data_IF_954488775696
#
_entry.id   IF_954488775696
#
_cell.length_a   1.000
_cell.length_b   1.000
_cell.length_c   1.000
_cell.angle_alpha   90.00
_cell.angle_beta   90.00
_cell.angle_gamma   90.00
#
_symmetry.space_group_name_H-M   'P 1'
#
loop_
_entity.id
_entity.type
_entity.pdbx_description
1 polymer ?
#
# COMPACT_ATOMS: atom_id res chain seq x y z
N UNK A 1 2.78 -16.51 2.40
CA UNK A 1 2.40 -15.45 3.09
C UNK A 1 2.47 -14.91 1.70
N UNK A 2 1.39 -14.33 1.19
CA UNK A 2 0.71 -13.65 0.07
C UNK A 2 2.19 -12.87 -0.74
N UNK A 3 2.46 -13.20 -2.04
CA UNK A 3 3.78 -12.41 -2.91
C UNK A 3 3.21 -11.69 -3.23
N UNK A 4 4.11 -10.54 -3.59
CA UNK A 4 4.10 -9.32 -4.51
C UNK A 4 3.47 -8.77 -5.37
N UNK A 5 3.37 -10.17 -6.34
CA UNK A 5 2.72 -10.21 -7.50
C UNK A 5 1.54 -9.95 -7.33
N UNK A 6 0.98 -11.26 -6.42
CA UNK A 6 -0.67 -11.06 -6.09
C UNK A 6 -1.13 -10.19 -5.60
N UNK A 7 -0.09 -9.43 -4.87
CA UNK A 7 -1.01 -8.04 -4.17
C UNK A 7 -1.18 -7.23 -4.92
N UNK A 8 -0.13 -7.26 -6.34
CA UNK A 8 -0.35 -6.03 -7.14
C UNK A 8 -1.44 -6.58 -8.56
N UNK A 9 -1.31 -7.42 -8.51
CA UNK A 9 -2.81 -8.41 -9.27
C UNK A 9 -3.97 -7.28 -8.76
N UNK A 10 -3.99 -7.94 -7.20
CA UNK A 10 -5.36 -6.98 -6.52
C UNK A 10 -5.45 -5.63 -6.46
N UNK A 11 -4.32 -5.16 -6.63
CA UNK A 11 -4.80 -3.60 -6.55
C UNK A 11 -4.74 -3.10 -7.28
N UNK A 12 -4.26 -3.63 -8.92
CA UNK A 12 -4.80 -3.12 -10.14
C UNK A 12 -6.28 -4.03 -10.47
N UNK A 13 -6.66 -4.67 -9.67
CA UNK A 13 -7.55 -5.67 -10.52
C UNK A 13 -9.28 -4.75 -9.56
N UNK A 14 -8.83 -3.78 -8.25
CA UNK A 14 -9.51 -3.28 -7.54
C UNK A 14 -9.59 -4.60 -6.16
N UNK A 15 -9.39 -5.50 -6.28
CA UNK A 15 -9.42 -6.50 -5.09
C UNK A 15 -8.99 -5.92 -4.42
N UNK A 16 -9.18 -5.38 -3.17
CA UNK A 16 -8.74 -4.58 -2.11
C UNK A 16 -9.83 -4.13 -1.09
N UNK A 17 -9.75 -4.60 0.30
CA UNK A 17 -10.69 -4.06 1.09
C UNK A 17 -10.00 -2.73 2.10
N UNK A 18 -10.61 -2.17 2.73
CA UNK A 18 -9.96 -0.94 3.42
C UNK A 18 -10.43 -0.98 4.37
N UNK A 19 -9.28 -1.26 5.83
CA UNK A 19 -9.14 -0.85 7.18
C UNK A 19 -10.17 0.17 7.53
N UNK A 20 -11.17 0.40 8.69
CA UNK A 20 -11.39 1.57 9.05
C UNK A 20 -10.57 2.75 9.33
N UNK A 21 -8.96 2.33 9.65
CA UNK A 21 -8.24 3.91 9.31
C UNK A 21 -7.97 3.61 8.43
N UNK A 22 -8.09 3.01 7.22
CA UNK A 22 -7.43 2.92 5.58
C UNK A 22 -8.64 4.15 5.20
N UNK A 23 -9.81 3.88 5.22
CA UNK A 23 -10.91 4.57 5.45
C UNK A 23 -10.65 6.25 5.71
N UNK A 24 -10.34 5.99 6.82
CA UNK A 24 -10.26 7.85 6.92
C UNK A 24 -9.10 8.44 6.41
N UNK A 25 -8.31 7.46 6.37
CA UNK A 25 -6.86 8.37 5.61
C UNK A 25 -7.29 8.51 4.18
N UNK A 26 -7.79 7.78 3.17
CA UNK A 26 -8.51 8.51 1.77
C UNK A 26 -8.98 9.62 1.72
N UNK A 27 -10.04 9.88 3.17
CA UNK A 27 -10.61 10.94 2.90
C UNK A 27 -10.08 12.17 3.80
N UNK A 28 -9.03 12.09 4.19
CA UNK A 28 -8.18 13.08 4.91
C UNK A 28 -7.42 13.54 3.95
N UNK A 29 -6.95 12.42 2.83
CA UNK A 29 -5.71 12.47 2.05
C UNK A 29 -6.18 13.28 0.92
N UNK A 30 -7.63 13.16 0.28
CA UNK A 30 -7.99 13.18 -1.08
C UNK A 30 -7.11 11.81 -1.95
N UNK A 31 -6.92 10.90 -1.22
CA UNK A 31 -6.70 9.44 -2.25
C UNK A 31 -8.14 9.15 -2.82
N UNK A 32 -7.79 8.56 -4.45
CA UNK A 32 -8.73 8.10 -4.74
C UNK A 32 -8.34 6.64 -4.95
N UNK A 33 -9.43 5.50 -5.14
CA UNK A 33 -9.62 4.54 -5.42
C UNK A 33 -8.64 4.03 -6.76
N UNK A 34 -8.91 4.81 -7.87
CA UNK A 34 -8.08 4.88 -8.91
C UNK A 34 -6.50 5.37 -8.86
N UNK A 35 -6.29 5.96 -8.06
CA UNK A 35 -5.12 6.43 -7.49
C UNK A 35 -4.30 4.82 -6.86
N UNK A 36 -5.18 4.51 -5.69
CA UNK A 36 -4.65 2.72 -4.83
C UNK A 36 -4.39 2.21 -6.36
N UNK A 37 -5.30 1.53 -7.50
CA UNK A 37 -5.09 0.95 -8.66
C UNK A 37 -3.88 1.20 -9.41
N UNK A 38 -3.67 2.43 -9.67
CA UNK A 38 -2.24 2.07 -10.53
C UNK A 38 -1.14 2.43 -9.53
N UNK A 39 -1.03 2.50 -8.29
CA UNK A 39 0.16 2.07 -7.35
C UNK A 39 0.16 0.60 -8.15
N UNK A 40 -0.61 -0.16 -7.89
CA UNK A 40 -0.30 -1.68 -8.15
C UNK A 40 0.29 -2.53 -9.32
N UNK A 41 0.53 -1.25 -10.45
CA UNK A 41 1.21 -1.80 -11.66
C UNK A 41 2.47 -1.03 -11.37
N UNK A 42 3.32 -0.77 -10.38
CA UNK A 42 4.80 -0.65 -9.81
C UNK A 42 5.07 -0.67 -8.83
N UNK A 43 4.48 -1.37 -8.02
CA UNK A 43 4.53 -1.09 -6.58
C UNK A 43 5.54 -2.26 -6.06
N UNK A 44 6.49 -1.48 -5.64
CA UNK A 44 7.63 -2.78 -4.73
C UNK A 44 7.28 -2.61 -3.12
N UNK A 45 7.56 -3.65 -2.33
CA UNK A 45 8.02 -3.79 -1.09
C UNK A 45 9.17 -3.09 -0.69
N UNK A 46 8.80 -1.93 0.35
CA UNK A 46 9.68 -1.05 0.60
C UNK A 46 10.50 -1.50 2.00
N UNK A 47 9.54 -2.11 2.83
CA UNK A 47 9.38 -2.97 4.59
C UNK A 47 8.52 -4.08 4.57
N UNK A 48 9.53 -5.20 4.57
CA UNK A 48 8.52 -6.47 5.48
C UNK A 48 8.13 -6.60 6.64
N UNK A 49 6.92 -7.16 6.92
CA UNK A 49 6.75 -7.16 8.68
C UNK A 49 5.77 -8.94 8.45
N UNK A 50 6.62 -9.52 8.57
CA UNK A 50 6.18 -11.44 8.48
C UNK A 50 5.54 -11.50 9.83
N UNK A 51 6.48 -10.93 10.91
CA UNK A 51 6.01 -11.00 12.34
C UNK A 51 4.73 -9.93 12.98
N UNK A 52 4.00 -9.03 12.25
CA UNK A 52 3.78 -8.55 12.88
C UNK A 52 2.44 -8.80 13.70
N UNK A 53 2.48 -7.88 14.84
CA UNK A 53 1.09 -8.52 16.03
C UNK A 53 0.30 -9.24 15.92
N UNK A 54 -0.88 -8.65 14.23
CA UNK A 54 -2.17 -9.01 14.07
C UNK A 54 -1.99 -9.98 12.89
N UNK A 55 -1.62 -9.19 11.86
CA UNK A 55 -1.44 -10.34 10.95
C UNK A 55 -0.01 -9.98 9.71
N UNK A 56 0.69 -11.03 9.60
CA UNK A 56 2.04 -10.39 8.62
C UNK A 56 1.47 -9.58 7.80
N UNK A 57 2.56 -8.65 7.67
CA UNK A 57 2.01 -7.25 6.40
C UNK A 57 3.22 -7.10 5.96
N UNK A 58 2.98 -5.99 5.23
CA UNK A 58 4.47 -4.81 4.25
C UNK A 58 3.97 -3.65 3.84
N UNK A 59 5.00 -2.66 3.56
CA UNK A 59 4.63 -1.15 3.16
C UNK A 59 5.05 -1.59 1.49
N UNK A 60 4.49 -0.86 0.74
CA UNK A 60 4.48 -0.80 -0.52
C UNK A 60 4.61 0.49 -0.93
N UNK A 61 5.49 0.77 -1.93
CA UNK A 61 5.83 2.26 -2.45
C UNK A 61 5.53 1.92 -3.86
N UNK A 62 4.16 2.62 -4.32
CA UNK A 62 3.93 2.57 -5.27
C UNK A 62 4.04 4.23 -6.20
N UNK A 63 3.17 4.29 -7.49
CA UNK A 63 3.33 5.88 -7.68
C UNK A 63 2.14 6.11 -8.70
N UNK A 64 1.35 6.84 -8.54
CA UNK A 64 -0.21 7.58 -9.35
C UNK A 64 0.71 7.36 -10.97
N UNK A 65 -0.35 7.44 -11.61
CA UNK A 65 -0.06 7.76 -12.83
C UNK A 65 0.36 9.65 -13.31
N UNK A 66 0.12 10.22 -12.44
CA UNK A 66 0.83 11.97 -12.38
C UNK A 66 1.82 11.70 -11.43
N UNK A 67 2.43 10.90 -11.14
CA UNK A 67 4.03 10.26 -10.50
C UNK A 67 3.89 10.98 -8.72
N UNK A 68 2.63 10.94 -8.18
CA UNK A 68 2.54 10.89 -6.84
C UNK A 68 2.92 9.90 -5.90
N UNK A 69 3.72 9.94 -5.39
CA UNK A 69 4.12 8.97 -4.33
C UNK A 69 3.01 8.23 -3.14
N UNK A 70 2.99 6.46 -3.42
CA UNK A 70 1.77 6.49 -2.18
C UNK A 70 2.32 5.09 -1.51
N UNK A 71 2.19 5.22 -0.30
CA UNK A 71 2.86 4.38 1.01
C UNK A 71 1.14 2.95 0.88
N UNK A 72 1.36 2.36 0.88
CA UNK A 72 0.54 1.53 0.88
C UNK A 72 1.08 0.35 2.15
N UNK A 73 0.38 -0.17 3.20
CA UNK A 73 0.79 -0.82 4.38
C UNK A 73 -0.47 -1.79 3.63
N UNK A 74 -0.05 -3.12 3.25
CA UNK A 74 -1.08 -3.81 3.25
C UNK A 74 -0.94 -5.32 4.07
N UNK A 75 -1.80 -6.35 4.62
CA UNK A 75 -1.69 -7.36 4.91
C UNK A 75 -1.25 -8.27 4.03
N UNK A 76 -0.03 -9.57 4.36
CA UNK A 76 0.29 -10.48 3.49
C UNK A 76 -0.79 -12.08 3.98
N UNK A 77 -1.71 -11.75 4.53
CA UNK A 77 -1.97 -13.13 4.58
C UNK A 77 -2.54 -13.53 2.86
N UNK A 78 -2.80 -14.91 2.98
CA UNK A 78 -3.13 -15.41 1.74
C UNK A 78 -5.24 -15.18 1.89
N UNK A 79 -5.19 -14.65 0.58
CA UNK A 79 -6.86 -14.48 0.87
C UNK A 79 -6.97 -14.23 -0.76
N UNK A 80 -8.26 -14.03 -1.37
CA UNK A 80 -8.97 -13.58 -2.01
C UNK A 80 -8.72 -11.92 -2.51
N UNK A 81 -8.83 -11.04 -1.54
CA UNK A 81 -8.61 -9.91 -1.71
C UNK A 81 -7.56 -9.12 -0.86
N UNK A 82 -6.99 -8.34 -1.21
CA UNK A 82 -5.76 -7.83 -0.36
C UNK A 82 -6.03 -6.36 0.72
N UNK A 83 -6.00 -6.40 1.85
CA UNK A 83 -6.30 -5.78 3.35
C UNK A 83 -5.42 -4.96 2.96
N UNK A 84 -6.13 -3.19 2.87
CA UNK A 84 -4.87 -2.23 2.66
C UNK A 84 -5.38 -1.79 4.48
N UNK A 85 -4.14 -1.98 5.31
CA UNK A 85 -4.04 -1.24 6.59
C UNK A 85 -3.67 -0.28 6.76
N UNK A 86 -3.15 1.05 5.49
CA UNK A 86 -2.97 2.18 5.64
C UNK A 86 -2.68 2.45 4.62
N UNK A 87 -2.59 3.97 4.22
CA UNK A 87 -2.07 4.23 3.41
C UNK A 87 -1.71 6.01 3.18
N UNK A 88 -1.10 6.78 2.73
CA UNK A 88 -0.30 8.14 2.58
C UNK A 88 0.81 8.06 1.46
N UNK A 89 0.69 9.77 1.61
CA UNK A 89 2.31 10.18 0.80
C UNK A 89 3.31 10.42 1.71
N UNK A 90 4.43 9.60 1.12
CA UNK A 90 5.65 9.65 2.15
C UNK A 90 6.31 11.10 2.22
N UNK A 91 6.22 11.46 3.60
CA UNK A 91 7.33 12.93 4.06
C UNK A 91 8.57 12.94 3.41
N UNK A 92 9.04 13.65 2.99
CA UNK A 92 10.56 13.88 2.46
C UNK A 92 11.38 13.78 3.70
N UNK A 93 10.90 14.53 4.71
CA UNK A 93 11.79 14.59 5.73
C UNK A 93 12.14 13.58 6.59
N UNK A 94 11.20 12.24 6.26
CA UNK A 94 11.46 11.17 7.36
C UNK A 94 11.97 10.10 6.21
N UNK A 95 11.94 9.75 4.98
CA UNK A 95 12.17 9.14 3.84
C UNK A 95 13.02 9.43 2.56
N UNK A 96 14.22 9.19 2.73
CA UNK A 96 14.95 9.10 0.96
C UNK A 96 14.73 8.81 0.36
N UNK A 97 14.30 9.47 -0.97
CA UNK A 97 13.66 8.70 -2.39
C UNK A 97 12.40 7.92 -2.05
N UNK A 98 11.58 8.76 -1.04
CA UNK A 98 10.29 7.53 -1.11
C UNK A 98 10.35 6.33 -0.30
N UNK A 99 11.51 5.51 -0.23
CA UNK A 99 11.42 4.33 -0.25
C UNK A 99 12.42 3.87 1.09
N UNK A 100 13.66 4.56 1.48
CA UNK A 100 14.50 4.55 2.76
C UNK A 100 13.99 5.38 3.46
N UNK A 101 13.57 4.61 4.77
CA UNK A 101 13.77 5.30 5.95
C UNK A 101 14.59 6.03 6.54
N UNK A 102 14.95 7.74 6.88
CA UNK A 102 15.91 7.80 7.41
C UNK A 102 16.22 7.73 8.69
#
# INVERSE_FOLDING_TARGET
>A
MKPLEEIRQQLVSGQFDLTRHALKRIVERNITREEIMETGKNAIIIEDYPNDKYTPSCLLLGFTQKNRPLHIQTSRLDSSRTTIITLYEPDINEWINYSKRR
#
